data_IF_090859054989
#
_entry.id   IF_090859054989
#
_cell.length_a   1.000
_cell.length_b   1.000
_cell.length_c   1.000
_cell.angle_alpha   90.00
_cell.angle_beta   90.00
_cell.angle_gamma   90.00
#
_symmetry.space_group_name_H-M   'P 1'
#
loop_
_entity.id
_entity.type
_entity.pdbx_description
1 polymer ?
#
# COMPACT_ATOMS: atom_id res chain seq x y z
N UNK A 1 10.72 -28.28 32.11
CA UNK A 1 9.51 -27.87 30.87
C UNK A 1 9.80 -26.80 30.29
N UNK A 2 10.02 -27.50 28.99
CA UNK A 2 10.37 -26.20 27.94
C UNK A 2 9.13 -25.87 27.82
N UNK A 3 9.31 -23.91 27.69
CA UNK A 3 8.08 -23.39 27.83
C UNK A 3 7.39 -22.75 26.32
N UNK A 4 6.16 -23.64 26.26
CA UNK A 4 5.49 -23.88 25.21
C UNK A 4 6.20 -22.06 24.40
N UNK A 5 6.40 -22.64 23.44
CA UNK A 5 6.73 -20.75 22.69
C UNK A 5 4.93 -20.68 22.38
N UNK A 6 4.80 -18.96 22.43
CA UNK A 6 3.70 -18.33 22.04
C UNK A 6 3.32 -18.70 20.43
N UNK A 7 2.27 -19.41 20.25
CA UNK A 7 2.60 -19.29 18.84
C UNK A 7 1.81 -18.19 18.11
N UNK A 8 1.42 -17.35 18.78
CA UNK A 8 1.00 -15.75 18.71
C UNK A 8 1.94 -14.57 17.89
N UNK A 9 1.81 -13.76 17.33
CA UNK A 9 2.58 -12.91 16.58
C UNK A 9 2.34 -11.75 17.07
N UNK A 10 3.89 -11.06 17.02
CA UNK A 10 4.22 -9.89 17.58
C UNK A 10 2.80 -8.56 17.20
N UNK A 11 2.28 -8.67 15.77
CA UNK A 11 1.36 -7.86 15.30
C UNK A 11 0.32 -8.32 16.21
N UNK A 12 -0.40 -9.47 16.11
CA UNK A 12 -1.77 -9.72 16.96
C UNK A 12 -1.58 -9.12 18.38
N UNK A 13 -0.39 -9.29 19.41
CA UNK A 13 -0.39 -9.29 20.72
C UNK A 13 -0.40 -7.60 20.49
N UNK A 14 0.53 -7.07 19.90
CA UNK A 14 0.78 -5.06 19.77
C UNK A 14 -0.93 -4.75 19.92
N UNK A 15 -1.54 -5.53 18.88
CA UNK A 15 -2.90 -4.84 18.45
C UNK A 15 -4.18 -5.09 19.45
N UNK A 16 -4.18 -6.61 20.30
CA UNK A 16 -4.37 -6.42 21.36
C UNK A 16 -4.06 -5.33 22.37
N UNK A 17 -3.19 -5.24 22.56
CA UNK A 17 -2.55 -4.05 23.54
C UNK A 17 -3.17 -2.71 23.61
N UNK A 18 -2.53 -2.08 21.90
CA UNK A 18 -2.38 -1.07 21.87
C UNK A 18 -4.03 -0.35 21.11
N UNK A 19 -4.57 -1.34 20.47
CA UNK A 19 -6.07 -0.89 20.28
C UNK A 19 -7.28 -1.10 21.39
N UNK A 20 -8.07 -0.04 21.28
CA UNK A 20 -9.72 -0.63 21.94
C UNK A 20 -9.87 -1.67 21.98
N UNK A 21 -10.22 -2.46 22.81
CA UNK A 21 -10.58 -3.71 22.90
C UNK A 21 -11.80 -4.26 21.98
N UNK A 22 -12.77 -3.74 21.99
CA UNK A 22 -13.93 -3.66 21.24
C UNK A 22 -13.47 -3.92 19.63
N UNK A 23 -12.41 -2.81 19.14
CA UNK A 23 -12.05 -2.73 18.41
C UNK A 23 -10.80 -3.86 17.60
N UNK A 24 -10.36 -4.30 18.98
CA UNK A 24 -8.80 -5.14 18.82
C UNK A 24 -10.10 -6.76 18.44
N UNK A 25 -11.14 -6.62 19.07
CA UNK A 25 -11.60 -8.24 18.76
C UNK A 25 -12.42 -8.11 17.61
N UNK A 26 -13.09 -7.09 17.18
CA UNK A 26 -13.80 -7.04 15.94
C UNK A 26 -12.64 -7.41 15.10
N UNK A 27 -11.52 -6.59 15.28
CA UNK A 27 -10.43 -7.01 13.79
C UNK A 27 -9.71 -8.59 13.83
N UNK A 28 -9.86 -9.02 15.10
CA UNK A 28 -9.98 -10.12 15.19
C UNK A 28 -10.39 -11.32 14.56
N UNK A 29 -11.89 -10.76 14.78
CA UNK A 29 -12.80 -11.90 14.63
C UNK A 29 -13.46 -11.84 12.77
N UNK A 30 -13.09 -11.23 12.21
CA UNK A 30 -12.95 -11.04 10.46
C UNK A 30 -12.55 -12.13 10.53
N UNK A 31 -13.23 -12.39 9.18
CA UNK A 31 -12.35 -14.00 8.31
C UNK A 31 -12.63 -13.47 6.63
N UNK A 32 -11.54 -13.66 6.11
CA UNK A 32 -11.77 -13.24 4.21
C UNK A 32 -11.38 -14.14 3.59
N UNK A 33 -11.45 -15.67 4.08
CA UNK A 33 -11.32 -16.92 3.16
C UNK A 33 -12.04 -17.99 3.95
N UNK A 34 -12.76 -19.24 3.04
CA UNK A 34 -13.66 -20.32 3.02
C UNK A 34 -12.76 -20.79 4.51
N UNK A 35 -11.19 -21.18 4.36
CA UNK A 35 -10.52 -21.84 5.18
C UNK A 35 -9.57 -21.40 6.27
N UNK A 36 -10.01 -20.04 6.15
CA UNK A 36 -9.46 -19.03 7.65
C UNK A 36 -10.18 -19.63 8.86
N UNK A 37 -9.93 -20.11 9.93
CA UNK A 37 -9.85 -20.51 11.19
C UNK A 37 -11.27 -19.43 11.85
N UNK A 38 -12.51 -20.27 12.49
CA UNK A 38 -12.93 -18.94 13.48
C UNK A 38 -12.65 -19.51 14.55
N UNK A 39 -12.09 -18.22 15.08
CA UNK A 39 -11.18 -17.92 16.57
C UNK A 39 -12.35 -18.04 17.86
N UNK A 40 -13.37 -18.40 17.64
CA UNK A 40 -14.90 -18.21 18.14
C UNK A 40 -14.43 -17.38 19.73
N UNK A 41 -13.79 -16.07 19.24
CA UNK A 41 -13.79 -14.89 20.24
C UNK A 41 -14.71 -14.97 21.08
N UNK A 42 -14.98 -14.48 22.16
CA UNK A 42 -16.12 -13.68 23.54
C UNK A 42 -16.58 -12.43 22.55
N UNK A 43 -17.48 -13.04 22.77
CA UNK A 43 -18.94 -11.73 21.96
C UNK A 43 -19.16 -10.70 23.40
N UNK A 44 -19.33 -11.11 24.63
CA UNK A 44 -19.51 -10.16 25.85
C UNK A 44 -18.31 -9.17 26.28
N UNK A 45 -18.20 -7.87 25.65
CA UNK A 45 -17.41 -6.61 25.63
C UNK A 45 -17.61 -6.30 26.92
N UNK A 46 -16.38 -6.19 27.74
CA UNK A 46 -16.37 -5.38 28.83
C UNK A 46 -16.69 -3.73 28.88
N UNK A 47 -17.07 -3.61 29.87
CA UNK A 47 -17.13 -2.05 30.36
C UNK A 47 -15.94 -1.28 29.85
N UNK A 48 -15.47 -0.58 28.64
CA UNK A 48 -14.52 0.25 28.40
C UNK A 48 -13.98 1.41 29.62
N UNK A 49 -14.72 1.38 30.15
CA UNK A 49 -14.36 2.36 31.37
C UNK A 49 -13.54 1.51 32.97
N UNK A 50 -13.92 0.06 32.74
CA UNK A 50 -13.25 -0.65 33.59
C UNK A 50 -11.94 -1.87 33.25
N UNK A 51 -10.89 -0.85 33.84
CA UNK A 51 -9.25 -1.39 32.86
C UNK A 51 -9.37 -2.75 33.87
N UNK A 52 -9.81 -3.17 34.50
CA UNK A 52 -9.43 -4.46 34.99
C UNK A 52 -10.13 -5.76 34.61
N UNK A 53 -11.33 -5.04 33.66
CA UNK A 53 -12.39 -5.74 33.16
C UNK A 53 -11.50 -5.91 31.59
N UNK A 54 -11.29 -4.69 31.15
CA UNK A 54 -10.48 -4.75 30.23
C UNK A 54 -9.40 -5.32 30.04
N UNK A 55 -8.42 -5.37 30.96
CA UNK A 55 -6.93 -6.16 30.82
C UNK A 55 -7.43 -7.81 31.07
N UNK A 56 -8.76 -8.54 31.77
CA UNK A 56 -8.94 -9.36 31.84
C UNK A 56 -9.56 -9.99 30.38
N UNK A 57 -9.79 -8.98 30.02
CA UNK A 57 -10.54 -9.40 28.49
C UNK A 57 -9.02 -9.74 27.14
N UNK A 58 -8.24 -8.82 27.28
CA UNK A 58 -7.18 -9.02 26.42
C UNK A 58 -6.40 -9.88 26.79
N UNK A 59 -6.29 -10.94 28.46
CA UNK A 59 -5.57 -11.77 28.31
C UNK A 59 -6.54 -13.75 28.19
N UNK A 60 -7.80 -12.96 28.28
CA UNK A 60 -8.76 -13.82 27.55
C UNK A 60 -8.82 -14.27 26.32
N UNK A 61 -8.46 -13.25 25.47
CA UNK A 61 -8.59 -13.19 23.49
C UNK A 61 -7.12 -14.15 23.55
N UNK A 62 -6.12 -13.45 24.69
CA UNK A 62 -4.50 -14.20 24.33
C UNK A 62 -4.79 -15.70 24.58
N UNK A 63 -5.15 -16.38 25.58
CA UNK A 63 -5.97 -17.82 25.67
C UNK A 63 -6.89 -18.22 25.27
N UNK A 64 -8.02 -17.59 24.27
CA UNK A 64 -8.28 -18.44 23.23
C UNK A 64 -7.52 -18.48 21.91
N UNK A 65 -6.35 -17.37 21.85
CA UNK A 65 -5.85 -17.47 20.44
C UNK A 65 -4.48 -18.49 20.56
N UNK A 66 -4.29 -19.05 21.97
CA UNK A 66 -2.97 -19.51 22.03
C UNK A 66 -3.48 -20.84 21.77
N UNK A 67 -4.93 -21.41 21.67
CA UNK A 67 -5.01 -22.66 21.47
C UNK A 67 -5.02 -23.09 19.99
N UNK A 68 -4.64 -22.02 19.16
CA UNK A 68 -4.64 -22.11 17.95
C UNK A 68 -2.94 -22.15 17.31
N UNK A 69 -2.53 -23.05 16.23
CA UNK A 69 -1.29 -22.88 15.69
C UNK A 69 -0.61 -21.82 15.36
N UNK A 70 0.41 -21.50 14.66
CA UNK A 70 1.42 -20.78 13.89
C UNK A 70 0.70 -20.55 12.67
N UNK A 71 0.32 -21.21 11.77
CA UNK A 71 -0.34 -21.75 10.50
C UNK A 71 -1.92 -21.06 10.73
N UNK A 72 -2.29 -21.42 11.54
CA UNK A 72 -3.50 -21.29 11.54
C UNK A 72 -3.92 -19.43 11.77
N UNK A 73 -2.97 -19.01 12.89
CA UNK A 73 -3.23 -17.87 13.40
C UNK A 73 -2.35 -16.88 12.20
N UNK A 74 -1.75 -17.30 10.85
CA UNK A 74 -0.64 -16.59 9.78
C UNK A 74 -1.97 -15.54 9.31
N UNK A 75 -2.90 -15.77 8.84
CA UNK A 75 -3.66 -14.97 8.23
C UNK A 75 -4.25 -13.52 9.18
N UNK A 76 -4.59 -13.66 10.65
CA UNK A 76 -4.42 -12.65 11.36
C UNK A 76 -3.70 -11.94 11.74
N UNK A 77 -2.57 -12.55 11.66
CA UNK A 77 -0.78 -11.85 12.12
C UNK A 77 -0.45 -10.78 10.66
N UNK A 78 -1.20 -11.39 9.75
CA UNK A 78 -1.04 -10.80 8.26
C UNK A 78 -1.51 -9.15 8.60
N UNK A 79 -2.64 -9.77 8.62
CA UNK A 79 -4.02 -8.39 9.09
C UNK A 79 -3.72 -7.30 10.15
N UNK A 80 -3.73 -7.73 11.42
CA UNK A 80 -2.93 -7.14 12.22
C UNK A 80 -1.40 -5.95 12.36
N UNK A 81 -0.28 -6.86 10.92
CA UNK A 81 0.60 -6.48 10.43
C UNK A 81 -0.21 -5.05 9.44
N UNK A 82 -0.91 -5.09 8.42
CA UNK A 82 -1.51 -3.68 7.72
C UNK A 82 -2.15 -3.28 8.39
N UNK A 83 -2.88 -3.07 9.50
CA UNK A 83 -3.44 -2.21 10.35
C UNK A 83 -3.24 -1.66 11.02
N UNK A 84 -1.26 -2.18 11.55
CA UNK A 84 -0.54 -1.27 12.07
C UNK A 84 0.33 -0.35 11.67
N UNK A 85 0.61 -0.97 10.15
CA UNK A 85 1.40 -0.09 9.10
C UNK A 85 0.87 1.13 9.07
N UNK A 86 -0.40 1.07 8.72
CA UNK A 86 -1.39 2.57 8.86
C UNK A 86 -1.60 3.03 9.81
N UNK A 87 -1.42 2.94 11.45
CA UNK A 87 -1.38 3.66 12.40
C UNK A 87 0.09 3.94 12.84
N UNK A 88 0.98 3.84 11.99
CA UNK A 88 2.68 4.39 12.44
C UNK A 88 3.33 5.02 11.44
N UNK A 89 4.32 5.88 12.22
CA UNK A 89 5.00 6.77 11.16
C UNK A 89 4.23 7.39 9.81
N UNK A 90 5.02 7.19 8.42
CA UNK A 90 4.32 7.55 7.39
C UNK A 90 2.89 7.03 7.36
N UNK A 91 2.72 5.78 7.52
CA UNK A 91 1.16 5.28 7.50
C UNK A 91 -0.15 6.16 7.88
N UNK A 92 -0.03 6.96 9.39
CA UNK A 92 -0.90 7.95 9.78
C UNK A 92 -1.32 8.92 8.75
N UNK A 93 0.00 9.80 8.15
CA UNK A 93 -0.43 10.55 7.54
C UNK A 93 -0.90 10.00 5.61
N UNK A 94 -0.69 8.87 5.36
CA UNK A 94 -1.05 7.99 4.29
C UNK A 94 -2.39 8.13 4.26
N UNK A 95 -3.18 7.19 5.78
CA UNK A 95 -4.47 7.30 5.98
C UNK A 95 -5.15 8.36 5.81
N UNK A 96 -5.01 9.47 6.89
CA UNK A 96 -5.23 10.78 6.94
C UNK A 96 -6.08 11.52 5.40
N UNK A 97 -4.36 11.08 4.39
CA UNK A 97 -5.02 12.14 3.29
C UNK A 97 -5.72 10.86 2.60
N UNK A 98 -6.22 9.85 2.29
CA UNK A 98 -7.16 9.02 1.37
C UNK A 98 -8.40 9.52 2.50
N UNK A 99 -8.63 9.50 3.37
CA UNK A 99 -10.01 9.43 4.31
C UNK A 99 -10.44 10.52 3.98
N UNK A 100 -9.67 11.56 4.17
CA UNK A 100 -10.28 13.24 3.86
C UNK A 100 -10.61 13.35 2.23
N UNK A 101 -10.06 12.93 1.57
CA UNK A 101 -10.48 12.56 0.18
C UNK A 101 -11.99 11.70 -0.49
N UNK A 102 -11.87 10.58 0.13
CA UNK A 102 -12.78 9.53 0.07
C UNK A 102 -14.02 9.24 0.72
N UNK A 103 -14.20 9.65 2.12
CA UNK A 103 -14.93 9.65 3.12
C UNK A 103 -16.05 10.92 3.32
N UNK A 104 -17.27 10.15 3.13
CA UNK A 104 -18.22 11.28 3.88
C UNK A 104 -18.16 12.15 5.20
N UNK A 105 -19.03 13.31 5.41
CA UNK A 105 -19.04 13.42 6.47
C UNK A 105 -19.29 12.64 7.78
N UNK A 106 -20.61 11.96 7.53
CA UNK A 106 -20.90 11.18 8.50
C UNK A 106 -19.52 9.88 8.98
N UNK A 107 -18.71 9.27 7.86
CA UNK A 107 -17.85 8.49 8.31
C UNK A 107 -16.47 9.34 8.74
N UNK A 108 -16.50 10.38 8.11
CA UNK A 108 -15.13 11.31 8.65
C UNK A 108 -15.45 11.46 10.04
N UNK A 109 -16.31 11.81 10.53
CA UNK A 109 -16.96 11.80 11.79
C UNK A 109 -16.42 11.22 12.76
N UNK A 110 -16.96 9.40 12.49
CA UNK A 110 -16.92 8.54 13.11
C UNK A 110 -15.24 8.45 12.80
N UNK A 111 -14.57 8.44 12.08
CA UNK A 111 -13.10 8.08 12.30
C UNK A 111 -12.44 9.28 13.10
N UNK A 112 -12.89 10.36 13.10
CA UNK A 112 -12.26 11.48 14.02
C UNK A 112 -12.42 11.29 15.49
N UNK A 113 -13.92 10.07 15.64
CA UNK A 113 -14.00 9.63 17.16
C UNK A 113 -13.02 8.68 17.73
N UNK A 114 -12.76 8.19 17.12
CA UNK A 114 -11.72 7.15 17.34
C UNK A 114 -10.51 7.80 18.20
N UNK A 115 -10.09 6.84 19.42
CA UNK A 115 -9.53 7.34 20.25
C UNK A 115 -7.87 8.08 19.43
N UNK A 116 -7.25 6.56 19.18
CA UNK A 116 -5.55 6.82 18.79
C UNK A 116 -5.52 6.23 17.31
N UNK A 117 -4.25 6.48 16.69
CA UNK A 117 -4.64 5.85 15.13
C UNK A 117 -4.40 4.81 14.94
N UNK A 118 -4.09 4.09 16.27
CA UNK A 118 -4.28 2.39 15.84
C UNK A 118 -5.84 2.30 15.52
N UNK A 119 -6.64 2.84 16.68
CA UNK A 119 -8.32 2.71 16.17
C UNK A 119 -8.59 3.51 15.26
N UNK A 120 -8.20 4.09 14.62
CA UNK A 120 -8.27 5.07 13.10
C UNK A 120 -8.27 3.91 11.87
N UNK A 121 -6.82 3.55 12.08
CA UNK A 121 -6.86 2.27 11.51
C UNK A 121 -7.55 0.90 11.20
N UNK A 122 -7.83 0.14 12.31
CA UNK A 122 -8.21 -0.47 12.75
C UNK A 122 -10.20 -0.05 12.46
N UNK A 123 -11.00 0.81 12.75
CA UNK A 123 -12.22 1.45 12.36
C UNK A 123 -11.91 1.50 10.47
N UNK A 124 -11.22 2.08 10.04
CA UNK A 124 -11.23 2.04 8.42
C UNK A 124 -11.37 0.66 8.31
N UNK A 125 -10.41 -0.53 8.60
CA UNK A 125 -10.12 -1.65 8.18
C UNK A 125 -11.66 -2.22 7.93
N UNK A 126 -12.21 -1.94 9.23
CA UNK A 126 -13.30 -2.90 9.26
C UNK A 126 -14.51 -1.90 8.95
N UNK A 127 -14.92 -0.60 8.58
CA UNK A 127 -15.78 -0.13 7.97
C UNK A 127 -15.85 0.55 6.32
N UNK A 128 -14.70 0.98 6.26
CA UNK A 128 -14.21 1.89 4.87
C UNK A 128 -12.81 0.69 4.46
N UNK A 129 -13.11 -0.70 4.18
CA UNK A 129 -12.18 -1.75 3.50
C UNK A 129 -11.48 -1.06 2.37
N UNK A 130 -12.41 -0.90 1.14
CA UNK A 130 -11.62 0.22 -0.12
C UNK A 130 -10.69 1.33 0.33
N UNK A 131 -11.16 1.76 0.89
CA UNK A 131 -10.68 3.33 1.08
C UNK A 131 -9.30 3.03 2.07
N UNK A 132 -9.62 1.82 2.91
CA UNK A 132 -8.13 1.33 3.77
C UNK A 132 -7.28 0.77 2.79
N UNK A 133 -6.93 0.09 1.52
CA UNK A 133 -6.72 -0.65 0.70
C UNK A 133 -6.20 0.34 -0.35
N UNK A 134 -6.77 1.82 -0.57
CA UNK A 134 -6.57 3.00 -1.11
C UNK A 134 -4.95 3.50 -0.36
N UNK A 135 -5.59 3.34 1.35
CA UNK A 135 -3.96 4.32 1.60
C UNK A 135 -3.03 3.23 2.12
N UNK A 136 -3.18 1.79 2.12
CA UNK A 136 -1.94 1.07 1.54
C UNK A 136 -1.11 1.17 1.04
N UNK A 137 -2.20 1.03 -0.36
CA UNK A 137 -1.13 1.39 -2.09
C UNK A 137 -0.19 3.17 -1.68
N UNK A 138 -1.29 4.09 -1.38
CA UNK A 138 -0.73 5.34 -1.20
C UNK A 138 0.41 5.01 0.02
N UNK A 139 0.60 4.48 1.01
CA UNK A 139 1.85 3.97 1.62
C UNK A 139 3.02 3.27 1.48
N UNK A 140 2.33 2.39 0.63
CA UNK A 140 3.72 1.58 -0.55
C UNK A 140 4.25 2.50 -1.47
N UNK A 141 3.60 2.81 -1.93
CA UNK A 141 3.91 4.07 -3.36
C UNK A 141 5.32 5.03 -2.72
N UNK A 142 4.68 5.99 -1.58
CA UNK A 142 4.92 6.69 -0.93
C UNK A 142 6.71 5.96 -0.67
N UNK A 143 6.65 4.59 -0.08
CA UNK A 143 8.29 3.89 0.41
C UNK A 143 8.66 3.62 -0.51
N UNK A 144 8.00 3.27 -1.67
CA UNK A 144 8.99 3.56 -3.31
C UNK A 144 9.74 4.30 -3.51
N UNK A 145 8.32 5.20 -4.02
CA UNK A 145 9.40 6.98 -4.00
C UNK A 145 10.07 7.70 -3.33
N UNK A 146 10.09 7.87 -2.37
CA UNK A 146 11.26 7.92 -1.26
C UNK A 146 12.65 7.14 -0.95
N UNK A 147 12.59 5.67 -1.40
CA UNK A 147 13.87 5.02 -1.74
C UNK A 147 13.84 4.98 -3.41
N UNK A 148 14.05 6.14 -3.82
CA UNK A 148 13.98 6.03 -5.04
C UNK A 148 13.77 4.72 -6.32
N UNK A 149 12.88 3.71 -5.96
CA UNK A 149 12.99 2.39 -6.21
C UNK A 149 11.45 2.43 -7.11
N UNK A 150 11.07 3.43 -7.95
CA UNK A 150 10.08 3.70 -8.97
C UNK A 150 10.60 3.01 -10.07
N UNK A 151 10.06 2.04 -10.68
CA UNK A 151 10.29 1.04 -11.59
C UNK A 151 10.95 1.87 -12.93
N UNK A 152 9.49 3.08 -13.31
CA UNK A 152 9.66 3.43 -14.47
C UNK A 152 9.19 5.56 -14.41
N UNK A 153 10.08 5.91 -14.98
CA UNK A 153 9.61 7.19 -14.98
C UNK A 153 9.76 8.19 -16.17
N UNK A 154 8.84 8.55 -16.66
CA UNK A 154 8.12 8.85 -18.14
C UNK A 154 7.95 10.92 -18.01
N UNK A 155 8.82 11.44 -19.14
CA UNK A 155 8.72 12.62 -19.12
C UNK A 155 7.81 12.90 -20.27
N UNK A 156 6.68 13.98 -20.33
CA UNK A 156 5.60 14.30 -21.14
C UNK A 156 5.65 15.60 -21.50
N UNK A 157 5.62 16.04 -22.87
CA UNK A 157 6.23 17.05 -23.50
C UNK A 157 4.80 17.34 -23.83
N UNK A 158 4.43 18.50 -23.00
CA UNK A 158 2.85 18.53 -23.33
C UNK A 158 2.89 20.30 -23.92
N UNK A 159 2.49 20.20 -24.67
CA UNK A 159 2.43 21.76 -25.63
C UNK A 159 1.34 22.94 -24.77
N UNK A 160 0.89 22.62 -23.81
CA UNK A 160 -0.46 23.69 -23.17
C UNK A 160 0.77 22.74 -21.22
N UNK A 161 0.43 23.86 -20.45
CA UNK A 161 -0.26 23.66 -19.06
C UNK A 161 -1.72 23.21 -18.52
N UNK A 162 -1.76 21.78 -18.62
CA UNK A 162 -2.84 21.65 -18.32
C UNK A 162 -3.15 21.35 -16.81
N UNK A 163 -3.94 22.33 -15.54
CA UNK A 163 -4.13 22.26 -14.48
C UNK A 163 -4.94 20.84 -14.15
N UNK A 164 -4.42 19.99 -14.11
CA UNK A 164 -5.15 18.39 -13.88
C UNK A 164 -5.23 17.93 -12.36
N UNK A 165 -6.13 17.93 -11.95
CA UNK A 165 -6.45 17.18 -10.09
C UNK A 165 -6.87 16.16 -10.36
N UNK A 166 -6.84 15.45 -9.22
CA UNK A 166 -7.47 14.09 -9.41
C UNK A 166 -8.99 13.88 -9.95
N UNK A 167 -10.31 15.25 -9.26
CA UNK A 167 -11.50 15.00 -9.73
C UNK A 167 -11.62 15.17 -11.56
N UNK A 168 -10.81 15.63 -12.12
CA UNK A 168 -10.82 15.90 -13.15
C UNK A 168 -10.85 14.79 -14.72
N UNK A 169 -9.89 13.84 -13.46
CA UNK A 169 -9.78 12.24 -14.27
C UNK A 169 -10.87 11.61 -14.32
N UNK A 170 -11.17 11.12 -15.73
CA UNK A 170 -12.00 9.76 -16.03
C UNK A 170 -11.75 8.62 -15.44
N UNK A 171 -11.83 7.96 -14.40
CA UNK A 171 -11.59 6.90 -13.98
C UNK A 171 -12.05 5.97 -14.72
N UNK A 172 -13.57 6.40 -15.28
CA UNK A 172 -14.27 4.93 -16.42
C UNK A 172 -13.80 5.24 -17.50
N UNK A 173 -13.50 6.09 -18.05
CA UNK A 173 -12.63 6.29 -19.32
C UNK A 173 -11.56 5.46 -19.66
N UNK A 174 -10.79 5.69 -18.38
CA UNK A 174 -9.43 5.24 -18.48
C UNK A 174 -9.47 4.01 -17.83
N UNK A 175 -9.93 3.59 -16.90
CA UNK A 175 -10.15 1.80 -16.55
C UNK A 175 -10.32 1.17 -17.86
N UNK A 176 -11.55 1.60 -18.95
CA UNK A 176 -11.94 0.84 -19.68
C UNK A 176 -10.57 1.04 -21.04
N UNK A 177 -10.29 2.29 -21.28
CA UNK A 177 -8.58 2.03 -21.88
C UNK A 177 -7.91 1.02 -21.47
N UNK A 178 -6.88 0.91 -20.47
CA UNK A 178 -6.28 -0.40 -19.46
C UNK A 178 -6.82 -1.66 -19.74
N UNK A 179 -8.29 -1.67 -19.84
CA UNK A 179 -8.88 -2.97 -19.78
C UNK A 179 -8.42 -3.47 -21.31
N UNK A 180 -8.80 -2.77 -22.63
CA UNK A 180 -8.83 -2.83 -23.50
C UNK A 180 -7.16 -2.95 -24.03
N UNK A 181 -6.45 -2.06 -23.71
CA UNK A 181 -4.78 -2.46 -23.84
C UNK A 181 -4.49 -3.55 -23.65
N UNK A 182 -4.91 -3.72 -22.17
CA UNK A 182 -4.57 -5.22 -21.65
C UNK A 182 -4.96 -6.67 -22.13
N UNK A 183 -5.94 -6.58 -22.82
CA UNK A 183 -7.03 -7.07 -23.59
C UNK A 183 -7.57 -8.27 -22.50
N UNK A 184 -7.47 -7.65 -21.45
CA UNK A 184 -8.66 -8.53 -20.37
C UNK A 184 -9.93 -9.08 -21.02
N UNK A 185 -10.09 -9.98 -20.10
CA UNK A 185 -11.30 -10.77 -20.61
C UNK A 185 -12.51 -9.81 -20.39
N UNK A 186 -13.97 -9.35 -20.53
CA UNK A 186 -14.72 -9.07 -20.38
C UNK A 186 -15.31 -9.04 -19.22
N UNK A 187 -15.00 -10.64 -18.13
CA UNK A 187 -15.50 -10.59 -16.76
C UNK A 187 -14.64 -10.16 -15.87
N UNK A 188 -13.19 -9.53 -16.38
CA UNK A 188 -12.71 -9.26 -15.52
C UNK A 188 -12.40 -7.94 -15.52
N UNK A 189 -12.52 -7.56 -13.86
CA UNK A 189 -13.00 -6.23 -13.75
C UNK A 189 -11.25 -4.97 -13.53
N UNK A 190 -11.63 -4.19 -14.08
CA UNK A 190 -10.40 -3.17 -13.80
C UNK A 190 -11.02 -1.59 -13.58
N UNK A 191 -10.61 -1.42 -12.36
CA UNK A 191 -10.84 -0.16 -11.63
C UNK A 191 -9.61 0.40 -11.72
N UNK A 192 -10.16 2.09 -11.43
CA UNK A 192 -8.75 2.80 -11.67
C UNK A 192 -9.05 3.84 -10.61
N UNK A 193 -8.52 4.18 -9.54
CA UNK A 193 -8.60 5.19 -8.74
C UNK A 193 -7.58 6.57 -8.64
N UNK A 194 -8.69 8.04 -8.37
CA UNK A 194 -7.56 9.07 -8.72
C UNK A 194 -7.38 9.77 -6.89
N UNK A 195 -6.66 10.03 -6.93
CA UNK A 195 -6.14 10.48 -5.44
C UNK A 195 -4.85 11.79 -5.62
N UNK A 196 -5.61 13.32 -4.95
CA UNK A 196 -4.77 14.10 -4.86
C UNK A 196 -3.70 13.66 -4.14
N UNK A 197 -2.26 14.15 -4.18
CA UNK A 197 -1.45 13.91 -3.00
C UNK A 197 -0.70 15.14 -2.97
N UNK A 198 -1.24 15.90 -1.80
CA UNK A 198 -0.67 17.31 -1.11
C UNK A 198 1.16 17.33 -1.18
N UNK A 199 1.46 18.43 -1.35
CA UNK A 199 3.09 18.70 -1.33
C UNK A 199 3.84 18.59 -0.27
N UNK A 200 4.69 18.09 -0.54
CA UNK A 200 5.67 17.68 1.13
C UNK A 200 6.83 18.13 0.68
N UNK A 201 7.79 18.15 2.11
CA UNK A 201 9.18 18.50 1.98
C UNK A 201 9.69 18.05 1.03
N UNK A 202 9.62 16.67 0.71
CA UNK A 202 10.25 16.04 -0.30
C UNK A 202 10.06 15.93 -2.06
N UNK A 203 8.53 15.83 -1.92
CA UNK A 203 7.02 15.87 -3.13
C UNK A 203 6.90 17.24 -3.68
N UNK A 204 6.49 17.61 -4.72
CA UNK A 204 5.50 18.35 -5.09
C UNK A 204 4.26 18.06 -5.42
N UNK A 205 3.19 18.54 -4.93
CA UNK A 205 1.67 18.39 -5.29
C UNK A 205 1.92 17.46 -6.52
N UNK A 206 0.88 16.33 -6.78
CA UNK A 206 1.37 15.44 -7.57
C UNK A 206 -0.53 14.51 -7.58
N UNK A 207 -0.79 14.04 -8.43
CA UNK A 207 -1.87 13.05 -8.48
C UNK A 207 -0.94 11.71 -8.23
N UNK A 208 -1.84 10.83 -8.23
CA UNK A 208 -1.70 8.87 -7.89
C UNK A 208 -2.90 8.09 -8.78
N UNK A 209 -2.54 7.20 -9.16
CA UNK A 209 -3.93 6.58 -9.80
C UNK A 209 -3.76 5.32 -9.25
N UNK A 210 -4.62 4.47 -8.45
CA UNK A 210 -4.24 3.06 -8.19
C UNK A 210 -4.93 2.17 -9.18
N UNK A 211 -4.48 1.43 -10.33
CA UNK A 211 -5.42 0.19 -11.21
C UNK A 211 -5.09 -0.78 -10.69
N UNK A 212 -6.13 -1.13 -10.46
CA UNK A 212 -6.30 -2.92 -9.78
C UNK A 212 -7.04 -3.60 -10.86
N UNK A 213 -6.43 -4.65 -11.12
CA UNK A 213 -7.39 -5.64 -12.42
C UNK A 213 -6.83 -6.99 -11.55
N UNK A 214 -7.67 -7.75 -11.93
CA UNK A 214 -7.82 -9.41 -11.89
C UNK A 214 -6.06 -10.06 -12.83
N UNK A 215 -5.45 -10.69 -12.55
CA UNK A 215 -4.49 -11.63 -13.37
C UNK A 215 -5.27 -12.59 -14.12
N UNK A 216 -3.62 -13.49 -14.90
CA UNK A 216 -4.02 -14.77 -15.19
C UNK A 216 -5.10 -15.96 -14.28
N UNK A 217 -5.72 -16.25 -15.12
CA UNK A 217 -6.40 -17.58 -13.93
C UNK A 217 -5.44 -18.26 -13.81
N UNK A 218 -5.28 -18.60 -11.99
CA UNK A 218 -4.36 -19.00 -11.83
C UNK A 218 -5.02 -20.57 -10.58
N UNK A 219 -4.01 -21.19 -10.38
CA UNK A 219 -4.38 -22.59 -9.44
C UNK A 219 -3.45 -22.53 -8.57
N UNK A 220 -4.14 -23.66 -7.07
CA UNK A 220 -3.24 -24.20 -6.41
C UNK A 220 -4.00 -25.53 -5.77
N UNK A 221 -3.28 -26.01 -5.72
CA UNK A 221 -3.61 -27.87 -5.30
C UNK A 221 -3.90 -27.70 -3.61
N UNK A 222 -5.38 -27.92 -3.47
CA UNK A 222 -5.45 -27.89 -2.45
C UNK A 222 -5.86 -29.47 -1.85
N UNK A 223 -5.26 -29.79 -0.83
CA UNK A 223 -5.16 -30.87 -0.06
C UNK A 223 -6.70 -30.88 0.79
N UNK A 224 -7.70 -31.75 0.36
CA UNK A 224 -8.66 -32.70 1.01
C UNK A 224 -8.46 -33.59 2.33
N UNK A 225 -9.20 -32.98 3.08
CA UNK A 225 -8.93 -33.91 4.13
C UNK A 225 -9.05 -35.30 4.20
N UNK A 226 -9.83 -35.99 2.98
CA UNK A 226 -10.15 -37.32 2.58
C UNK A 226 -8.59 -37.72 1.73
N UNK A 227 -7.77 -36.88 1.75
CA UNK A 227 -6.22 -37.37 1.28
C UNK A 227 -6.21 -37.19 -0.19
N UNK A 228 -7.27 -36.40 -1.36
CA UNK A 228 -7.59 -36.32 -2.14
C UNK A 228 -7.12 -34.77 -2.60
N UNK A 229 -6.74 -34.00 -3.50
CA UNK A 229 -6.04 -33.50 -4.37
C UNK A 229 -7.65 -32.74 -5.08
N UNK A 230 -7.61 -31.33 -4.58
CA UNK A 230 -9.29 -30.19 -4.73
C UNK A 230 -8.21 -29.24 -5.71
N UNK A 231 -8.21 -28.67 -6.43
CA UNK A 231 -8.09 -27.62 -7.43
C UNK A 231 -8.67 -25.95 -6.74
N UNK A 232 -8.29 -25.06 -6.23
CA UNK A 232 -8.87 -23.73 -6.03
C UNK A 232 -8.05 -23.34 -7.27
N UNK A 233 -9.22 -22.84 -7.70
CA UNK A 233 -8.50 -21.89 -9.49
C UNK A 233 -9.11 -20.52 -8.98
N UNK A 234 -8.24 -19.42 -8.84
CA UNK A 234 -8.21 -17.61 -8.56
C UNK A 234 -7.05 -17.10 -9.83
N UNK A 235 -7.82 -15.98 -9.44
CA UNK A 235 -7.19 -14.82 -10.31
C UNK A 235 -5.71 -14.07 -9.28
N UNK A 236 -4.68 -14.14 -9.72
CA UNK A 236 -4.14 -12.62 -8.48
C UNK A 236 -4.39 -11.29 -8.80
N UNK A 237 -4.40 -10.95 -7.31
CA UNK A 237 -4.32 -9.35 -7.69
C UNK A 237 -3.80 -8.48 -8.08
N UNK A 238 -3.72 -7.91 -9.50
CA UNK A 238 -2.53 -7.60 -10.16
C UNK A 238 -2.93 -5.37 -9.63
N UNK A 239 -2.12 -4.96 -9.26
CA UNK A 239 -1.78 -3.49 -9.00
C UNK A 239 -0.73 -2.75 -9.55
N UNK A 240 -1.40 -1.41 -9.47
CA UNK A 240 -0.32 -0.71 -10.65
C UNK A 240 -0.64 0.62 -10.05
N UNK A 241 0.03 1.78 -9.44
CA UNK A 241 0.30 2.35 -8.73
C UNK A 241 1.29 3.71 -9.81
N UNK A 242 0.47 4.99 -10.16
CA UNK A 242 1.04 6.24 -10.93
C UNK A 242 0.99 7.28 -10.55
N UNK A 243 2.43 8.10 -10.44
CA UNK A 243 2.00 9.57 -10.03
C UNK A 243 2.45 9.77 -11.36
N UNK A 244 1.25 10.98 -11.26
CA UNK A 244 1.62 12.44 -11.95
C UNK A 244 1.85 13.40 -11.55
N UNK A 245 3.63 14.11 -11.46
CA UNK A 245 3.38 15.34 -10.80
C UNK A 245 3.86 16.26 -11.60
N UNK A 246 2.76 17.18 -12.11
CA UNK A 246 2.38 18.13 -13.21
C UNK A 246 3.49 19.80 -13.26
N UNK A 247 4.23 20.18 -11.84
CA UNK A 247 5.18 20.81 -12.37
C UNK A 247 6.54 20.44 -12.85
N UNK A 248 6.66 18.95 -13.00
CA UNK A 248 7.74 18.45 -13.32
C UNK A 248 7.39 17.73 -14.65
N UNK A 249 5.90 17.87 -14.82
CA UNK A 249 5.68 17.11 -16.32
C UNK A 249 6.33 15.52 -16.57
N UNK A 250 6.18 15.00 -14.84
CA UNK A 250 6.50 13.64 -15.23
C UNK A 250 5.39 12.44 -14.74
N UNK A 251 5.78 11.26 -15.31
CA UNK A 251 5.02 10.36 -14.57
C UNK A 251 5.59 9.69 -14.04
N UNK A 252 5.26 8.61 -13.00
CA UNK A 252 6.61 7.72 -12.37
C UNK A 252 5.61 6.74 -12.38
N UNK A 253 5.96 5.08 -12.17
CA UNK A 253 4.99 4.44 -12.29
C UNK A 253 5.44 2.89 -11.57
N UNK A 254 4.70 2.67 -10.64
CA UNK A 254 4.78 1.29 -9.92
C UNK A 254 4.09 0.18 -10.27
N UNK A 255 4.76 -1.26 -10.99
CA UNK A 255 3.61 -2.38 -11.29
C UNK A 255 5.03 -3.33 -11.15
N UNK A 256 4.68 -4.52 -11.02
CA UNK A 256 5.47 -5.66 -11.30
C UNK A 256 6.03 -5.91 -12.90
N UNK A 257 4.70 -5.52 -13.67
CA UNK A 257 5.18 -6.35 -15.36
C UNK A 257 5.68 -4.53 -15.78
N UNK A 258 6.68 -4.71 -16.94
CA UNK A 258 6.86 -3.66 -17.57
C UNK A 258 5.64 -3.60 -18.89
N UNK A 259 5.48 -4.25 -18.97
CA UNK A 259 4.45 -4.26 -19.98
C UNK A 259 3.21 -3.35 -18.97
N UNK A 260 2.37 -3.97 -18.10
CA UNK A 260 1.79 -2.73 -17.39
C UNK A 260 1.96 -1.44 -16.79
N UNK A 261 3.34 -1.31 -16.63
CA UNK A 261 3.81 -0.02 -16.58
C UNK A 261 3.73 1.17 -17.43
N UNK A 262 3.92 0.46 -19.13
CA UNK A 262 4.18 1.09 -20.00
C UNK A 262 2.40 1.60 -20.51
N UNK A 263 1.74 0.80 -20.44
CA UNK A 263 0.01 0.57 -20.76
C UNK A 263 -0.46 1.39 -19.54
N UNK A 264 -0.16 1.32 -18.52
CA UNK A 264 -0.77 2.28 -17.70
C UNK A 264 -0.29 3.82 -17.95
N UNK A 265 1.27 4.13 -18.31
CA UNK A 265 1.61 5.56 -18.34
C UNK A 265 1.05 5.67 -19.88
N UNK A 266 0.90 5.00 -20.82
CA UNK A 266 0.05 5.60 -22.44
C UNK A 266 -0.96 5.75 -21.94
N UNK A 267 -1.75 4.85 -21.54
CA UNK A 267 -3.33 5.08 -21.14
C UNK A 267 -3.54 6.40 -20.13
N UNK A 268 -2.81 6.60 -19.47
CA UNK A 268 -3.08 7.85 -18.54
C UNK A 268 -3.03 9.25 -19.54
N UNK A 269 -1.28 9.09 -20.34
CA UNK A 269 -1.14 10.30 -21.06
C UNK A 269 -2.44 10.66 -22.25
N UNK A 270 -2.84 9.54 -22.90
CA UNK A 270 -3.80 9.83 -23.67
C UNK A 270 -5.32 10.19 -23.25
N UNK A 271 -5.58 9.58 -22.21
CA UNK A 271 -7.03 9.52 -21.61
C UNK A 271 -6.91 11.14 -21.06
N UNK A 272 -6.05 11.09 -20.21
CA UNK A 272 -6.19 12.47 -18.54
C UNK A 272 -5.56 14.12 -19.31
N UNK A 273 -4.34 13.83 -20.32
CA UNK A 273 -3.86 14.44 -20.64
C UNK A 273 -3.79 15.03 -22.37
N UNK A 274 -4.72 14.07 -23.34
CA UNK A 274 -4.92 14.35 -24.16
C UNK A 274 -3.61 14.63 -25.38
N UNK A 275 -2.51 13.65 -24.63
CA UNK A 275 -1.19 13.37 -25.42
C UNK A 275 -1.36 12.31 -26.66
N UNK A 276 -0.98 12.28 -27.84
CA UNK A 276 -0.78 11.41 -28.66
C UNK A 276 0.25 10.83 -28.78
N UNK A 277 -0.06 9.50 -27.89
CA UNK A 277 0.94 8.69 -27.94
C UNK A 277 1.49 8.22 -29.80
N UNK A 278 0.70 8.17 -30.67
CA UNK A 278 0.89 7.12 -31.48
C UNK A 278 1.95 8.05 -32.54
N UNK A 279 1.79 9.66 -32.41
CA UNK A 279 3.05 10.97 -32.71
C UNK A 279 3.72 10.65 -32.56
N UNK A 280 3.84 10.93 -30.93
CA UNK A 280 5.03 11.02 -30.03
C UNK A 280 5.13 10.29 -28.47
N UNK A 281 5.64 9.17 -28.74
CA UNK A 281 5.74 8.25 -27.89
C UNK A 281 6.39 9.45 -26.55
N UNK A 282 5.78 8.68 -25.35
CA UNK A 282 6.18 8.65 -23.90
C UNK A 282 8.15 8.67 -24.11
N UNK A 283 8.82 9.41 -24.03
CA UNK A 283 9.97 9.54 -23.50
C UNK A 283 10.45 9.59 -22.08
N UNK A 284 11.08 8.24 -22.23
CA UNK A 284 11.40 7.65 -20.76
C UNK A 284 13.03 7.90 -20.25
N UNK A 285 12.74 8.61 -18.72
CA UNK A 285 13.52 9.12 -18.06
C UNK A 285 14.85 8.76 -18.34
N UNK A 286 16.31 8.77 -18.51
CA UNK A 286 17.23 8.15 -18.80
C UNK A 286 17.84 8.73 -17.71
N UNK A 287 18.24 7.96 -16.47
CA UNK A 287 19.50 9.08 -15.51
C UNK A 287 20.91 8.86 -16.20
N UNK A 288 21.39 10.36 -16.22
CA UNK A 288 22.39 10.80 -16.65
C UNK A 288 23.76 10.01 -15.65
N UNK A 289 23.87 9.02 -15.78
CA UNK A 289 25.46 8.36 -15.02
C UNK A 289 26.23 9.01 -15.73
N UNK A 290 26.35 9.80 -16.03
CA UNK A 290 27.82 10.49 -17.05
C UNK A 290 28.89 10.57 -15.70
N UNK A 291 28.26 11.47 -14.70
CA UNK A 291 28.65 11.46 -13.22
C UNK A 291 29.89 10.35 -12.75
N UNK A 292 29.47 9.24 -13.40
CA UNK A 292 30.45 7.64 -12.66
C UNK A 292 31.69 7.50 -14.21
N UNK A 293 30.86 8.24 -14.62
CA UNK A 293 32.44 8.20 -15.88
C UNK A 293 33.51 9.71 -15.44
N UNK A 294 33.44 10.28 -14.12
CA UNK A 294 34.76 11.42 -13.66
C UNK A 294 34.97 10.79 -12.59
N UNK A 295 35.84 11.19 -11.99
CA UNK A 295 36.21 11.11 -10.44
C UNK A 295 35.80 11.84 -10.18
N UNK A 296 34.74 11.64 -8.72
CA UNK A 296 34.43 12.64 -7.78
C UNK A 296 35.36 12.82 -6.30
N UNK A 297 35.42 13.72 -6.96
CA UNK A 297 35.97 14.44 -5.46
C UNK A 297 35.50 14.89 -4.78
N UNK A 298 35.09 14.19 -3.43
CA UNK A 298 34.59 14.76 -1.95
C UNK A 298 35.76 16.04 -1.36
N UNK A 299 34.42 17.03 -1.02
CA UNK A 299 35.82 18.13 0.17
C UNK A 299 35.41 16.80 1.08
N UNK A 300 37.10 17.55 1.93
CA UNK A 300 37.52 16.64 3.09
C UNK A 300 36.70 17.43 4.33
N UNK A 301 35.89 16.94 4.72
CA UNK A 301 35.15 17.37 6.04
C UNK A 301 36.02 18.24 7.34
N UNK A 302 35.63 19.86 7.49
CA UNK A 302 36.28 20.07 8.81
C UNK A 302 36.28 19.88 10.00
N UNK A 303 37.32 18.85 10.82
CA UNK A 303 36.97 18.56 11.95
C UNK A 303 38.50 19.16 12.73
N UNK A 304 37.98 20.18 14.00
CA UNK A 304 38.96 20.55 14.42
C UNK A 304 40.37 19.36 15.09
N UNK A 305 41.07 20.17 14.84
CA UNK A 305 42.33 19.05 15.46
C UNK A 305 42.81 17.77 14.50
N UNK A 306 42.15 17.66 13.33
CA UNK A 306 42.16 16.51 12.06
C UNK A 306 42.59 17.37 11.05
N UNK A 307 43.64 16.45 10.10
CA UNK A 307 43.37 17.15 8.90
C UNK A 307 43.67 15.99 7.57
N UNK A 308 42.61 15.77 7.29
CA UNK A 308 42.26 14.70 6.44
C UNK A 308 43.14 14.84 4.75
N UNK A 309 43.95 13.89 4.69
CA UNK A 309 44.79 14.16 3.27
C UNK A 309 43.65 13.79 2.25
N UNK A 310 42.56 12.56 1.92
CA UNK A 310 41.89 12.86 0.74
C UNK A 310 40.37 12.58 1.33
N UNK A 311 39.26 12.68 1.02
CA UNK A 311 38.44 11.41 0.80
C UNK A 311 37.60 11.26 -0.52
N UNK A 312 37.29 10.23 -0.52
CA UNK A 312 36.63 9.28 -1.61
C UNK A 312 35.73 8.47 -1.44
N UNK A 313 35.07 8.09 -2.66
CA UNK A 313 33.68 7.42 -2.68
C UNK A 313 34.20 6.03 -2.38
N UNK A 314 33.93 5.21 -1.95
CA UNK A 314 34.67 3.39 -1.81
C UNK A 314 33.24 2.89 -2.64
N UNK A 315 32.23 3.46 -2.09
CA UNK A 315 31.31 2.35 -2.90
C UNK A 315 30.16 3.60 -3.02
N UNK A 316 29.26 3.11 -4.35
CA UNK A 316 27.91 4.11 -4.83
C UNK A 316 26.91 2.66 -5.30
N UNK A 317 26.10 2.89 -4.52
CA UNK A 317 25.17 1.49 -5.05
C UNK A 317 23.66 2.56 -5.50
N UNK A 318 23.74 1.91 -6.98
CA UNK A 318 22.56 2.04 -7.73
C UNK A 318 21.46 0.59 -7.49
N UNK A 319 20.61 1.35 -7.09
CA UNK A 319 19.40 0.32 -6.56
C UNK A 319 18.33 0.25 -8.20
N UNK A 320 18.45 -0.16 -9.32
CA UNK A 320 17.67 -0.47 -10.42
C UNK A 320 16.90 -1.40 -9.67
N UNK A 321 15.74 -0.89 -9.75
CA UNK A 321 14.34 -2.05 -9.59
C UNK A 321 14.39 -2.62 -10.20
N UNK A 322 14.58 -4.29 -9.11
CA UNK A 322 14.64 -5.28 -10.20
C UNK A 322 13.00 -5.98 -8.95
#
# INVERSE_FOLDING_TARGET
MARKANPIGPNILALIEDARIDLARAALAVTEGENEPDFALPDDLPDPTDDDAVEAFRLELIKTLSEFDQDELRPAEQRSRRIRALADGKGVTSLTTIIEQQLDDAQSQEFNRQPDQICRSVWTYLNARETFEDAESFHFARQFRDHGKLYDAFEVELENHVALDATAIDEAALAAKIKAVLELKPEISCTVKALDLPTTDTHPASIMLIVRHGGPLSSVYDHRQDGRRGTIYYRPPNEATLIYTPSLRQIEVCADSPVVRQTVSDSFAEVALGHDISQKPLTWKRYNLSRFRTSLRLQAPEIDGYAFAFARVVEAEIRLGI
#
